data_IF_915316433368
#
_entry.id   IF_915316433368
#
_cell.length_a   1.000
_cell.length_b   1.000
_cell.length_c   1.000
_cell.angle_alpha   90.00
_cell.angle_beta   90.00
_cell.angle_gamma   90.00
#
_symmetry.space_group_name_H-M   'P 1'
#
loop_
_entity.id
_entity.type
_entity.pdbx_description
1 polymer ?
#
# COMPACT_ATOMS: atom_id res chain seq x y z
N UNK A 1 -48.21 69.89 6.05
CA UNK A 1 -48.22 68.65 5.24
C UNK A 1 -46.82 67.33 5.42
N UNK A 2 -45.52 67.91 6.39
CA UNK A 2 -45.00 66.76 6.86
C UNK A 2 -45.25 65.50 7.58
N UNK A 3 -46.13 65.34 8.26
CA UNK A 3 -46.58 64.29 8.83
C UNK A 3 -47.01 63.19 8.26
N UNK A 4 -47.95 63.29 6.67
CA UNK A 4 -48.13 62.32 5.84
C UNK A 4 -47.72 62.07 5.08
N UNK A 5 -45.95 62.50 5.16
CA UNK A 5 -44.83 61.90 4.21
C UNK A 5 -44.16 61.16 5.14
N UNK A 6 -44.20 61.14 6.59
CA UNK A 6 -43.45 60.34 7.33
C UNK A 6 -43.94 58.77 7.11
N UNK A 7 -45.18 58.85 7.47
CA UNK A 7 -46.43 57.44 7.73
C UNK A 7 -46.36 57.21 6.42
N UNK A 8 -46.33 57.81 4.78
CA UNK A 8 -45.86 56.90 4.17
C UNK A 8 -44.19 56.34 3.33
N UNK A 9 -43.52 56.60 3.87
CA UNK A 9 -41.85 56.67 4.11
C UNK A 9 -41.81 55.39 5.39
N UNK A 10 -42.91 55.15 6.40
CA UNK A 10 -42.74 54.14 7.55
C UNK A 10 -43.52 53.14 6.20
N UNK A 11 -44.20 53.31 6.06
CA UNK A 11 -45.53 52.41 5.19
C UNK A 11 -44.68 51.39 3.67
N UNK A 12 -43.49 52.04 3.35
CA UNK A 12 -42.83 51.70 2.46
C UNK A 12 -41.83 50.88 2.83
N UNK A 13 -41.25 50.98 3.78
CA UNK A 13 -40.24 50.63 4.63
C UNK A 13 -40.62 49.15 4.89
N UNK A 14 -42.44 48.80 5.55
CA UNK A 14 -42.85 47.74 6.38
C UNK A 14 -42.91 47.29 4.93
N UNK A 15 -43.59 47.19 3.84
CA UNK A 15 -43.99 46.89 2.84
C UNK A 15 -43.01 45.84 1.47
N UNK A 16 -41.52 46.76 1.58
CA UNK A 16 -40.09 46.18 1.28
C UNK A 16 -39.39 44.96 2.08
N UNK A 17 -39.89 44.96 3.39
CA UNK A 17 -38.80 43.72 4.10
C UNK A 17 -39.86 42.76 4.28
N UNK A 18 -40.95 42.51 4.40
CA UNK A 18 -41.71 41.53 4.34
C UNK A 18 -40.97 39.84 3.26
N UNK A 19 -40.64 40.27 2.58
CA UNK A 19 -40.58 38.74 1.43
C UNK A 19 -38.55 38.43 2.04
N UNK A 20 -37.85 39.49 2.32
CA UNK A 20 -36.37 39.11 2.50
C UNK A 20 -35.81 38.88 4.01
N UNK A 21 -37.02 39.33 4.86
CA UNK A 21 -37.00 38.82 6.40
C UNK A 21 -37.20 37.61 6.34
N UNK A 22 -38.74 37.07 5.72
CA UNK A 22 -39.15 35.95 5.44
C UNK A 22 -38.21 34.99 4.71
N UNK A 23 -37.62 34.94 3.82
CA UNK A 23 -36.11 33.88 3.48
C UNK A 23 -35.40 34.08 4.39
N UNK A 24 -34.70 35.20 4.64
CA UNK A 24 -33.94 35.15 5.98
C UNK A 24 -33.78 34.38 6.90
N UNK A 25 -35.31 34.27 7.97
CA UNK A 25 -35.56 33.50 8.62
C UNK A 25 -36.30 31.99 8.52
N UNK A 26 -36.37 31.60 6.96
CA UNK A 26 -36.25 30.45 6.24
C UNK A 26 -35.40 29.24 5.86
N UNK A 27 -34.67 30.65 5.75
CA UNK A 27 -32.85 29.50 5.92
C UNK A 27 -32.19 29.68 7.04
N UNK A 28 -32.38 30.48 7.75
CA UNK A 28 -31.65 30.47 9.29
C UNK A 28 -32.47 29.08 9.72
N UNK A 29 -33.62 28.63 9.77
CA UNK A 29 -34.57 27.37 10.23
C UNK A 29 -33.95 26.33 9.77
N UNK A 30 -34.01 26.63 7.88
CA UNK A 30 -33.68 25.12 7.50
C UNK A 30 -31.81 25.25 7.52
N UNK A 31 -31.47 26.02 8.31
CA UNK A 31 -29.76 25.54 9.23
C UNK A 31 -29.88 24.72 9.97
N UNK A 32 -30.28 25.22 10.95
CA UNK A 32 -29.72 24.99 12.42
C UNK A 32 -30.51 23.97 12.92
N UNK A 33 -31.94 24.09 12.10
CA UNK A 33 -32.78 22.54 12.59
C UNK A 33 -32.79 21.42 11.75
N UNK A 34 -31.99 21.67 10.69
CA UNK A 34 -31.38 20.25 9.59
C UNK A 34 -30.69 20.31 8.60
N UNK A 35 -29.82 21.04 8.07
CA UNK A 35 -28.79 21.39 7.18
C UNK A 35 -27.37 20.88 7.89
N UNK A 36 -27.77 21.58 9.29
CA UNK A 36 -26.20 21.59 9.97
C UNK A 36 -25.76 20.08 10.55
N UNK A 37 -27.59 19.64 10.70
CA UNK A 37 -27.37 18.05 11.38
C UNK A 37 -27.18 17.17 10.44
N UNK A 38 -27.75 17.50 8.86
CA UNK A 38 -27.02 16.90 7.94
C UNK A 38 -25.51 16.17 7.84
N UNK A 39 -24.84 17.93 7.48
CA UNK A 39 -23.59 18.16 7.35
C UNK A 39 -22.49 17.63 8.61
N UNK A 40 -22.87 17.47 9.93
CA UNK A 40 -22.18 17.19 10.61
C UNK A 40 -22.51 15.47 10.89
N UNK A 41 -23.39 14.58 10.14
CA UNK A 41 -23.87 13.24 10.33
C UNK A 41 -22.97 12.79 9.51
N UNK A 42 -22.47 13.24 7.88
CA UNK A 42 -21.90 13.22 6.76
C UNK A 42 -20.51 13.18 7.55
N UNK A 43 -19.84 14.31 7.98
CA UNK A 43 -18.81 14.70 8.50
C UNK A 43 -18.55 13.18 9.85
N UNK A 44 -19.26 13.09 10.65
CA UNK A 44 -18.85 11.68 11.21
C UNK A 44 -18.63 10.48 10.76
N UNK A 45 -19.73 10.25 9.90
CA UNK A 45 -19.36 9.02 8.91
C UNK A 45 -17.92 9.15 8.02
N UNK A 46 -17.71 10.08 7.55
CA UNK A 46 -16.47 10.43 6.55
C UNK A 46 -15.30 10.43 7.65
N UNK A 47 -15.41 10.99 8.78
CA UNK A 47 -14.07 10.76 9.54
C UNK A 47 -14.13 9.05 10.44
N UNK A 48 -15.08 8.47 10.44
CA UNK A 48 -15.03 6.81 10.53
C UNK A 48 -14.41 6.29 9.61
N UNK A 49 -14.82 6.52 8.11
CA UNK A 49 -13.86 6.08 7.09
C UNK A 49 -12.47 6.45 6.90
N UNK A 50 -12.15 7.90 7.08
CA UNK A 50 -11.05 8.40 7.59
C UNK A 50 -9.88 7.61 8.51
N UNK A 51 -10.45 7.37 9.82
CA UNK A 51 -9.81 7.02 10.87
C UNK A 51 -9.44 5.24 10.99
N UNK A 52 -10.02 4.93 9.76
CA UNK A 52 -9.90 3.19 9.11
C UNK A 52 -8.08 3.31 9.09
N UNK A 53 -7.48 2.08 9.33
CA UNK A 53 -6.45 1.83 9.12
C UNK A 53 -6.04 1.43 7.54
N UNK A 54 -5.37 2.28 6.48
CA UNK A 54 -4.96 2.18 5.45
C UNK A 54 -3.63 1.60 5.39
N UNK A 55 -4.04 0.48 4.74
CA UNK A 55 -2.93 -0.32 4.23
C UNK A 55 -2.09 -0.66 2.92
N UNK A 56 -0.79 0.47 2.54
CA UNK A 56 -0.40 0.56 1.62
C UNK A 56 0.39 -0.57 1.24
N UNK A 57 0.09 -1.34 0.09
CA UNK A 57 0.95 -2.14 -0.55
C UNK A 57 1.86 -1.21 -1.64
N UNK A 58 3.79 -1.30 -1.34
CA UNK A 58 4.27 -0.51 -1.89
C UNK A 58 4.32 -0.66 -2.87
N UNK A 59 4.14 -2.02 -3.50
CA UNK A 59 4.36 -2.57 -4.97
C UNK A 59 3.31 -2.29 -5.95
N UNK A 60 2.18 -1.23 -5.54
CA UNK A 60 0.89 -1.39 -6.37
C UNK A 60 0.70 0.10 -5.89
N UNK A 61 0.52 0.76 -7.37
CA UNK A 61 0.08 1.85 -7.42
C UNK A 61 -1.01 2.09 -6.24
N UNK A 62 -0.75 3.49 -5.31
CA UNK A 62 -1.67 3.59 -4.62
C UNK A 62 -3.37 4.54 -5.13
N UNK A 63 -4.34 4.90 -4.35
CA UNK A 63 -5.04 5.16 -4.85
C UNK A 63 -4.90 6.81 -4.44
N UNK A 64 -5.65 8.09 -5.20
CA UNK A 64 -4.45 9.29 -4.39
C UNK A 64 -6.36 10.36 -3.29
N UNK A 65 -7.75 9.50 -4.21
CA UNK A 65 -8.96 9.51 -3.13
C UNK A 65 -9.47 8.57 -2.26
N UNK A 66 -10.21 8.71 -1.25
CA UNK A 66 -10.79 7.51 -0.23
C UNK A 66 -11.40 6.75 -1.41
N UNK A 67 -10.82 5.77 -0.93
CA UNK A 67 -12.23 4.58 -1.56
C UNK A 67 -13.64 4.31 -0.65
N UNK A 68 -14.64 4.11 -1.05
CA UNK A 68 -15.87 3.64 0.02
C UNK A 68 -15.05 2.60 0.26
N UNK A 69 -15.51 2.33 2.10
CA UNK A 69 -15.17 1.28 2.69
C UNK A 69 -16.49 1.16 3.83
N UNK A 70 -16.81 -0.23 4.34
CA UNK A 70 -17.64 -0.42 5.43
C UNK A 70 -17.95 0.03 6.53
N UNK A 71 -17.61 1.35 6.92
CA UNK A 71 -17.91 2.25 7.96
C UNK A 71 -18.36 3.68 7.78
N UNK A 72 -19.32 3.77 8.84
CA UNK A 72 -20.06 5.41 8.89
C UNK A 72 -21.27 4.99 8.20
N UNK A 73 -21.73 3.99 7.80
CA UNK A 73 -22.74 4.22 7.07
C UNK A 73 -24.07 4.40 7.64
N UNK A 74 -24.15 4.52 8.81
CA UNK A 74 -25.68 4.77 10.12
C UNK A 74 -25.48 6.31 9.92
N UNK A 75 -24.31 6.59 10.04
CA UNK A 75 -24.31 8.37 9.65
C UNK A 75 -24.84 8.63 8.42
N UNK A 76 -24.12 8.20 7.40
CA UNK A 76 -24.27 8.70 5.76
C UNK A 76 -26.17 8.57 5.86
N UNK A 77 -26.39 7.38 6.35
CA UNK A 77 -28.17 7.64 6.39
C UNK A 77 -28.73 8.49 7.15
N UNK A 78 -28.15 9.30 7.96
CA UNK A 78 -28.88 10.14 8.48
C UNK A 78 -29.09 11.57 8.24
N UNK A 79 -27.47 11.47 7.55
CA UNK A 79 -27.09 12.65 6.40
C UNK A 79 -28.06 12.55 5.44
N UNK A 80 -28.06 11.90 4.80
CA UNK A 80 -29.39 11.58 3.93
C UNK A 80 -30.67 11.80 4.27
N UNK A 81 -30.98 11.26 5.45
CA UNK A 81 -32.05 11.61 5.67
C UNK A 81 -32.61 13.22 6.20
N UNK A 82 -31.60 13.59 6.82
CA UNK A 82 -32.10 15.25 7.25
C UNK A 82 -31.38 15.85 5.69
N UNK A 83 -30.73 15.45 4.84
CA UNK A 83 -30.56 16.05 3.43
C UNK A 83 -31.76 16.56 2.66
N UNK A 84 -32.54 15.07 2.69
CA UNK A 84 -33.67 15.12 1.93
C UNK A 84 -35.12 15.85 2.58
N UNK A 85 -35.28 15.82 3.87
CA UNK A 85 -35.56 16.88 4.74
C UNK A 85 -35.93 17.74 4.64
N UNK A 86 -34.68 18.60 3.93
CA UNK A 86 -34.14 20.17 3.76
C UNK A 86 -35.27 20.09 2.18
N UNK A 87 -34.81 18.93 0.64
CA UNK A 87 -35.76 18.88 -0.45
C UNK A 87 -36.79 19.24 -0.23
N UNK A 88 -37.47 18.49 0.78
CA UNK A 88 -38.65 18.44 1.00
C UNK A 88 -40.03 19.80 1.66
N UNK A 89 -38.88 20.14 3.05
CA UNK A 89 -39.62 20.96 3.85
C UNK A 89 -39.22 22.42 3.28
N UNK A 90 -38.04 22.55 2.96
CA UNK A 90 -37.07 23.58 2.70
C UNK A 90 -37.00 23.55 1.00
N UNK A 91 -36.96 23.38 0.21
CA UNK A 91 -37.40 23.47 -0.79
C UNK A 91 -36.66 24.75 -2.07
N UNK A 92 -37.23 25.90 -1.04
CA UNK A 92 -36.63 27.18 -1.54
C UNK A 92 -35.66 27.54 -1.02
N UNK A 93 -34.99 27.00 -0.09
CA UNK A 93 -34.36 27.33 0.17
C UNK A 93 -32.74 27.49 0.10
N UNK A 94 -31.62 28.24 0.33
CA UNK A 94 -29.92 28.48 -0.02
C UNK A 94 -29.47 27.03 0.03
N UNK A 95 -29.90 26.21 1.16
CA UNK A 95 -29.39 24.60 1.07
C UNK A 95 -29.57 24.14 0.42
N UNK A 96 -30.27 24.04 -0.31
CA UNK A 96 -30.77 22.82 -1.03
C UNK A 96 -29.63 21.91 -1.88
N UNK A 97 -29.46 23.20 -3.19
CA UNK A 97 -28.13 22.25 -3.44
C UNK A 97 -27.01 21.60 -3.31
N UNK A 98 -26.69 22.30 -1.49
CA UNK A 98 -25.44 21.93 -0.80
C UNK A 98 -26.14 20.69 0.06
N UNK A 99 -27.41 20.27 -0.09
CA UNK A 99 -28.01 19.00 0.48
C UNK A 99 -27.93 17.88 -0.25
N UNK A 100 -28.29 18.75 -1.87
CA UNK A 100 -27.89 17.56 -2.33
C UNK A 100 -26.74 17.28 -2.93
N UNK A 101 -25.66 17.71 -2.96
CA UNK A 101 -24.20 17.60 -2.49
C UNK A 101 -23.83 16.70 -1.30
N UNK A 102 -24.26 16.46 -0.66
CA UNK A 102 -24.35 16.00 1.32
C UNK A 102 -24.68 14.91 0.70
N UNK A 103 -26.10 14.49 0.07
CA UNK A 103 -26.93 13.26 -0.26
C UNK A 103 -26.08 12.78 -1.35
N UNK A 104 -25.31 12.79 -2.05
CA UNK A 104 -24.90 12.22 -3.45
C UNK A 104 -23.23 12.10 -2.85
N UNK A 105 -22.67 12.46 -2.16
CA UNK A 105 -21.50 12.10 -1.10
C UNK A 105 -21.91 11.02 -0.28
N UNK A 106 -22.51 11.73 0.54
CA UNK A 106 -22.68 9.99 1.63
C UNK A 106 -23.66 8.72 0.64
N UNK A 107 -24.46 8.95 -0.87
CA UNK A 107 -24.41 7.18 -1.49
C UNK A 107 -23.23 7.37 -1.92
N UNK A 108 -22.19 7.90 -2.36
CA UNK A 108 -21.13 7.33 -2.82
C UNK A 108 -20.32 6.94 -1.52
N UNK A 109 -19.87 7.25 -0.38
CA UNK A 109 -19.37 6.17 0.71
C UNK A 109 -20.26 5.51 1.06
N UNK A 110 -21.60 5.27 0.51
CA UNK A 110 -22.77 4.33 0.80
C UNK A 110 -22.89 2.89 -0.02
N UNK A 111 -21.32 2.59 -1.36
CA UNK A 111 -21.14 2.69 -2.63
C UNK A 111 -23.05 2.51 -3.19
N UNK A 112 -23.77 3.62 -2.71
CA UNK A 112 -24.88 3.73 -3.69
C UNK A 112 -25.03 4.33 -4.78
N UNK A 113 -23.55 3.88 -6.20
CA UNK A 113 -23.11 4.38 -6.63
C UNK A 113 -23.97 5.03 -7.37
N UNK A 114 -25.02 4.27 -8.27
CA UNK A 114 -25.84 5.10 -9.55
C UNK A 114 -27.23 5.96 -8.65
N UNK A 115 -27.58 6.00 -7.73
CA UNK A 115 -27.79 7.36 -6.51
C UNK A 115 -27.12 8.22 -6.84
N UNK A 116 -25.74 7.93 -6.23
CA UNK A 116 -24.82 8.89 -5.99
C UNK A 116 -24.81 10.00 -7.46
N UNK A 117 -24.55 9.48 -8.34
CA UNK A 117 -24.35 9.74 -9.72
C UNK A 117 -25.45 10.48 -9.99
N UNK A 118 -26.87 10.11 -9.83
CA UNK A 118 -27.87 10.46 -10.38
C UNK A 118 -27.95 12.36 -9.48
N UNK A 119 -27.73 11.96 -8.07
CA UNK A 119 -27.79 13.91 -7.47
C UNK A 119 -26.60 14.78 -8.05
N UNK A 120 -25.46 13.76 -8.54
CA UNK A 120 -24.69 15.05 -8.75
C UNK A 120 -24.96 15.74 -10.44
N UNK A 121 -25.54 14.92 -11.31
CA UNK A 121 -25.67 15.04 -12.77
C UNK A 121 -27.58 16.24 -11.80
N UNK A 122 -28.01 15.63 -11.25
CA UNK A 122 -29.12 16.80 -10.73
C UNK A 122 -28.67 18.18 -10.32
N UNK A 123 -27.23 18.42 -9.69
CA UNK A 123 -26.57 19.51 -9.11
C UNK A 123 -26.03 20.62 -10.49
N UNK A 124 -25.23 19.67 -11.26
CA UNK A 124 -24.62 19.95 -12.70
C UNK A 124 -25.88 20.95 -13.34
N UNK A 125 -26.81 20.37 -13.36
CA UNK A 125 -28.12 20.60 -14.34
C UNK A 125 -28.94 21.89 -13.88
N UNK A 126 -29.18 21.97 -12.34
CA UNK A 126 -30.26 22.73 -11.41
C UNK A 126 -29.44 24.00 -10.94
N UNK A 127 -27.90 23.87 -10.41
CA UNK A 127 -27.51 24.55 -10.00
C UNK A 127 -27.13 26.19 -10.64
N UNK A 128 -26.66 27.28 -9.96
CA UNK A 128 -26.18 28.35 -10.74
C UNK A 128 -24.64 28.52 -9.80
N UNK A 129 -24.29 28.01 -8.61
CA UNK A 129 -23.03 28.08 -8.29
C UNK A 129 -21.92 27.10 -9.08
N UNK A 130 -21.24 27.98 -9.74
CA UNK A 130 -20.06 27.78 -10.29
C UNK A 130 -19.09 26.37 -8.90
N UNK A 131 -19.17 26.66 -8.02
CA UNK A 131 -18.13 25.82 -7.31
C UNK A 131 -19.27 24.51 -6.51
N UNK A 132 -20.22 24.47 -6.79
CA UNK A 132 -21.22 23.28 -6.49
C UNK A 132 -21.08 22.19 -8.16
N UNK A 133 -21.33 23.42 -9.07
CA UNK A 133 -21.03 22.32 -10.54
C UNK A 133 -19.65 21.81 -10.72
N UNK A 134 -18.62 22.55 -10.11
CA UNK A 134 -17.23 22.01 -9.98
C UNK A 134 -17.02 20.60 -9.26
N UNK A 135 -17.35 20.97 -7.50
CA UNK A 135 -17.65 19.74 -7.10
C UNK A 135 -18.50 18.97 -7.56
N UNK A 136 -19.70 18.94 -8.28
CA UNK A 136 -20.52 17.69 -8.90
C UNK A 136 -19.75 16.97 -9.79
N UNK A 137 -18.85 17.80 -10.57
CA UNK A 137 -18.36 17.04 -12.05
C UNK A 137 -16.86 16.02 -10.98
N UNK A 138 -16.33 16.48 -9.94
CA UNK A 138 -15.31 15.85 -9.60
C UNK A 138 -15.89 14.71 -8.66
N UNK A 139 -16.70 14.94 -8.28
CA UNK A 139 -17.84 13.50 -7.93
C UNK A 139 -18.37 12.59 -8.21
N UNK A 140 -18.87 13.03 -9.26
CA UNK A 140 -19.64 11.84 -10.33
C UNK A 140 -17.95 11.49 -11.26
N UNK A 141 -17.03 12.24 -11.32
CA UNK A 141 -16.27 11.63 -11.88
C UNK A 141 -15.55 10.27 -10.97
N UNK A 142 -15.81 10.56 -9.87
CA UNK A 142 -14.71 9.25 -8.51
C UNK A 142 -16.05 8.22 -8.81
N UNK A 143 -17.48 8.59 -9.17
CA UNK A 143 -18.75 7.55 -9.40
C UNK A 143 -18.36 6.94 -9.97
N UNK A 144 -17.99 7.27 -11.68
CA UNK A 144 -17.77 6.35 -12.56
C UNK A 144 -16.55 5.36 -12.64
N UNK A 145 -15.40 6.28 -11.50
CA UNK A 145 -14.26 5.20 -11.56
C UNK A 145 -14.78 4.05 -10.36
N UNK A 146 -15.35 4.30 -9.83
CA UNK A 146 -15.75 3.20 -8.65
C UNK A 146 -17.09 1.95 -9.55
N UNK A 147 -17.55 2.81 -10.07
CA UNK A 147 -18.64 1.94 -11.10
C UNK A 147 -17.88 1.38 -12.10
N UNK A 148 -16.52 1.48 -12.63
CA UNK A 148 -15.86 1.06 -13.47
C UNK A 148 -16.25 0.99 -15.05
N UNK A 149 -16.73 2.32 -14.88
CA UNK A 149 -17.26 2.56 -16.32
C UNK A 149 -15.98 3.63 -16.87
N UNK A 150 -14.64 2.92 -17.09
CA UNK A 150 -13.52 3.81 -17.26
C UNK A 150 -13.76 4.72 -18.68
N UNK A 151 -14.30 3.90 -19.86
CA UNK A 151 -14.37 5.11 -21.09
C UNK A 151 -14.96 6.03 -21.06
N UNK A 152 -16.22 6.05 -20.07
CA UNK A 152 -17.07 7.25 -20.36
C UNK A 152 -16.99 8.34 -18.91
N UNK A 153 -16.33 7.54 -17.91
CA UNK A 153 -15.72 8.68 -17.11
C UNK A 153 -14.34 9.25 -17.92
N UNK A 154 -13.53 8.72 -19.03
CA UNK A 154 -12.13 9.69 -19.57
C UNK A 154 -13.27 10.09 -20.32
N UNK A 155 -14.36 9.96 -21.51
CA UNK A 155 -15.02 11.10 -21.83
C UNK A 155 -15.68 12.09 -21.36
N UNK A 156 -15.99 11.70 -20.19
CA UNK A 156 -16.68 12.61 -19.38
C UNK A 156 -16.00 13.80 -18.86
N UNK A 157 -15.05 13.72 -18.37
CA UNK A 157 -13.86 14.48 -17.87
C UNK A 157 -13.30 15.31 -18.94
N UNK A 158 -12.95 14.75 -19.69
CA UNK A 158 -12.42 15.56 -21.10
C UNK A 158 -13.44 16.21 -21.58
N UNK A 159 -14.61 16.23 -22.14
CA UNK A 159 -15.52 16.46 -22.23
C UNK A 159 -15.64 17.92 -21.28
N UNK A 160 -15.70 18.26 -19.54
CA UNK A 160 -15.64 18.94 -18.46
C UNK A 160 -14.64 19.97 -18.77
N UNK A 161 -13.64 19.73 -18.93
CA UNK A 161 -12.35 20.06 -19.24
C UNK A 161 -12.08 20.86 -20.52
N UNK A 162 -12.72 20.34 -21.40
CA UNK A 162 -12.64 21.32 -22.92
C UNK A 162 -13.69 22.46 -23.13
N UNK A 163 -15.20 21.94 -22.73
CA UNK A 163 -16.17 22.57 -23.26
C UNK A 163 -16.58 24.08 -22.02
N UNK A 164 -15.58 23.68 -21.09
CA UNK A 164 -16.36 24.59 -19.67
C UNK A 164 -14.58 25.13 -19.66
N UNK A 165 -14.25 25.81 -20.21
CA UNK A 165 -12.52 26.19 -19.55
C UNK A 165 -12.10 27.62 -18.53
N UNK A 166 -13.54 28.43 -18.65
CA UNK A 166 -14.04 29.28 -17.89
C UNK A 166 -14.49 28.71 -16.76
N UNK A 167 -15.16 27.70 -16.29
CA UNK A 167 -15.59 27.10 -15.15
C UNK A 167 -14.89 27.26 -14.19
N UNK A 168 -13.42 26.87 -14.31
CA UNK A 168 -12.50 26.17 -13.63
C UNK A 168 -11.80 27.01 -12.81
N UNK A 169 -11.64 26.86 -11.19
CA UNK A 169 -10.61 27.25 -10.73
C UNK A 169 -9.32 26.23 -10.83
N UNK A 170 -8.11 26.66 -10.92
CA UNK A 170 -7.34 26.08 -11.14
C UNK A 170 -6.70 25.04 -10.37
N UNK A 171 -7.29 25.03 -8.80
CA UNK A 171 -6.89 23.88 -7.77
C UNK A 171 -7.71 23.06 -7.88
N UNK A 172 -9.36 23.16 -8.42
CA UNK A 172 -10.17 21.83 -8.80
C UNK A 172 -10.19 21.59 -10.10
N UNK A 173 -9.84 21.93 -10.94
CA UNK A 173 -8.94 21.55 -12.37
C UNK A 173 -8.24 21.07 -12.22
N UNK A 174 -6.69 20.86 -11.61
CA UNK A 174 -5.85 19.80 -10.75
C UNK A 174 -6.66 19.12 -10.05
N UNK A 175 -7.42 18.74 -9.49
CA UNK A 175 -8.09 17.80 -8.69
C UNK A 175 -8.82 16.79 -9.72
N UNK A 176 -9.35 17.26 -10.84
CA UNK A 176 -10.45 16.77 -11.99
C UNK A 176 -9.35 15.97 -12.74
N UNK A 177 -8.16 16.68 -13.29
CA UNK A 177 -6.66 15.75 -13.68
C UNK A 177 -6.04 15.00 -12.96
N UNK A 178 -6.18 14.80 -11.29
CA UNK A 178 -5.41 13.88 -10.84
C UNK A 178 -6.32 12.43 -10.46
N UNK A 179 -7.63 13.07 -10.80
CA UNK A 179 -8.95 11.72 -10.84
C UNK A 179 -8.64 11.12 -12.34
N UNK A 180 -8.47 11.99 -13.30
CA UNK A 180 -7.74 11.50 -14.42
C UNK A 180 -7.36 10.56 -14.93
N UNK A 181 -6.19 11.10 -14.34
CA UNK A 181 -4.62 10.25 -13.99
C UNK A 181 -5.06 9.05 -13.32
N UNK A 182 -6.11 8.39 -12.31
CA UNK A 182 -6.20 7.92 -12.11
C UNK A 182 -7.17 6.63 -12.89
N UNK A 183 -7.99 7.19 -13.38
CA UNK A 183 -8.00 6.05 -15.12
C UNK A 183 -7.14 5.67 -15.60
N UNK A 184 -6.16 6.13 -16.01
CA UNK A 184 -5.19 5.97 -16.77
C UNK A 184 -4.60 4.77 -16.00
N UNK A 185 -4.39 4.88 -14.99
CA UNK A 185 -3.21 4.17 -13.97
C UNK A 185 -3.99 2.96 -13.63
N UNK A 186 -5.79 2.68 -13.49
CA UNK A 186 -6.40 1.62 -13.83
C UNK A 186 -6.54 0.68 -15.08
N UNK A 187 -5.97 1.86 -16.25
CA UNK A 187 -6.31 1.00 -17.69
C UNK A 187 -4.62 0.89 -17.84
N UNK A 188 -3.74 0.30 -16.95
CA UNK A 188 -2.16 0.62 -16.90
C UNK A 188 -1.63 1.65 -18.17
N UNK A 189 -2.20 2.43 -18.31
CA UNK A 189 -1.88 3.83 -19.29
C UNK A 189 -0.77 4.68 -18.32
N UNK A 190 0.18 4.40 -18.27
CA UNK A 190 1.16 4.65 -16.95
C UNK A 190 1.81 5.73 -17.70
N UNK A 191 1.81 6.18 -18.83
CA UNK A 191 2.69 7.44 -19.44
C UNK A 191 1.68 8.37 -19.37
N UNK A 192 0.47 8.40 -19.57
CA UNK A 192 -0.71 9.39 -19.63
C UNK A 192 -1.04 9.67 -18.21
N UNK A 193 -0.91 8.91 -17.31
CA UNK A 193 -1.42 8.93 -15.97
C UNK A 193 0.03 10.07 -15.32
N UNK A 194 1.25 9.60 -15.70
CA UNK A 194 2.21 10.27 -15.68
C UNK A 194 2.52 11.97 -15.68
N UNK A 195 1.63 12.05 -17.29
CA UNK A 195 1.44 13.39 -17.91
C UNK A 195 0.57 14.20 -16.82
N UNK A 196 -0.28 13.93 -16.75
CA UNK A 196 -1.72 14.48 -15.75
C UNK A 196 -1.37 15.00 -14.68
N UNK A 197 -0.79 13.39 -13.90
CA UNK A 197 -0.10 14.09 -12.67
C UNK A 197 0.79 15.28 -12.47
N UNK A 198 2.03 14.86 -13.40
CA UNK A 198 3.10 16.01 -13.35
C UNK A 198 2.16 17.69 -13.37
N UNK A 199 1.43 17.39 -14.33
CA UNK A 199 0.95 19.19 -14.60
C UNK A 199 -0.28 19.16 -13.22
N UNK A 200 -1.15 18.00 -13.11
CA UNK A 200 -2.03 18.60 -12.34
C UNK A 200 -1.22 19.23 -10.13
N UNK A 201 -0.35 18.14 -9.67
CA UNK A 201 0.10 18.24 -8.36
C UNK A 201 0.38 19.55 -7.79
N UNK A 202 1.66 20.34 -8.66
CA UNK A 202 1.94 21.65 -7.83
C UNK A 202 0.50 22.61 -8.11
N UNK A 203 -0.57 22.46 -8.79
CA UNK A 203 -1.37 23.41 -8.61
C UNK A 203 -2.52 22.96 -7.80
N UNK A 204 -2.70 21.55 -7.13
CA UNK A 204 -3.51 21.05 -6.39
C UNK A 204 -3.67 21.72 -4.93
N UNK A 205 -4.99 22.14 -4.44
CA UNK A 205 -5.08 22.83 -3.18
C UNK A 205 -4.55 21.56 -1.80
N UNK A 206 -5.42 20.40 -2.24
CA UNK A 206 -5.26 19.86 -0.77
C UNK A 206 -3.82 18.91 -0.31
N UNK A 207 -3.05 19.05 0.56
CA UNK A 207 -2.32 18.73 1.21
C UNK A 207 -2.02 17.03 1.41
N UNK A 208 -3.03 16.56 1.44
CA UNK A 208 -3.36 14.88 1.90
C UNK A 208 -3.26 14.36 0.25
N UNK A 209 -4.09 15.28 -0.52
CA UNK A 209 -4.12 14.63 -2.46
C UNK A 209 -2.49 15.08 -2.90
N UNK A 210 -1.71 16.10 -2.29
CA UNK A 210 -0.29 16.20 -2.80
C UNK A 210 0.55 14.83 -2.44
N UNK A 211 0.43 14.54 -1.42
CA UNK A 211 1.14 13.60 -0.36
C UNK A 211 1.10 12.56 -1.05
N UNK A 212 -0.18 11.90 -1.50
CA UNK A 212 -0.54 10.84 -2.43
C UNK A 212 -0.64 10.54 -3.47
N UNK A 213 -0.50 12.12 -4.40
CA UNK A 213 -0.27 12.25 -6.07
C UNK A 213 1.07 12.09 -5.82
N UNK A 214 2.06 12.32 -5.53
CA UNK A 214 3.31 12.49 -5.46
C UNK A 214 3.82 10.98 -5.38
N UNK A 215 3.54 10.56 -4.67
CA UNK A 215 4.01 8.81 -4.07
C UNK A 215 3.49 8.25 -5.44
N UNK A 216 1.90 8.22 -5.59
CA UNK A 216 1.39 7.35 -6.85
C UNK A 216 2.64 7.78 -8.14
N UNK A 217 2.70 9.08 -8.40
CA UNK A 217 3.43 9.65 -9.15
C UNK A 217 4.98 8.81 -9.30
N UNK A 218 5.96 8.77 -8.27
CA UNK A 218 7.01 8.20 -7.91
C UNK A 218 6.80 6.60 -8.29
N UNK A 219 5.56 5.83 -7.93
CA UNK A 219 5.58 4.69 -8.12
C UNK A 219 5.62 4.26 -9.80
N UNK A 220 4.85 5.61 -10.45
CA UNK A 220 4.67 5.17 -12.23
C UNK A 220 6.20 5.85 -12.76
N UNK A 221 6.84 6.71 -12.04
CA UNK A 221 8.29 6.88 -12.76
C UNK A 221 9.03 5.79 -12.65
N UNK A 222 9.08 4.88 -11.34
CA UNK A 222 9.35 3.47 -11.15
C UNK A 222 9.23 2.53 -11.95
N UNK A 223 7.74 2.42 -12.33
CA UNK A 223 7.95 1.08 -13.26
C UNK A 223 7.78 1.40 -14.64
N UNK A 224 7.82 2.76 -14.79
CA UNK A 224 8.51 3.14 -16.55
C UNK A 224 10.18 3.07 -16.72
N UNK A 225 10.91 3.50 -15.33
CA UNK A 225 11.85 2.53 -15.34
C UNK A 225 12.77 4.32 -14.91
N UNK A 226 12.00 5.19 -14.85
CA UNK A 226 12.54 6.30 -15.02
C UNK A 226 12.98 6.99 -13.08
N UNK A 227 14.26 6.24 -12.92
CA UNK A 227 14.36 6.59 -11.37
C UNK A 227 15.10 7.63 -10.79
N UNK A 228 15.49 8.63 -11.50
CA UNK A 228 15.68 9.97 -11.19
C UNK A 228 14.54 10.57 -10.81
N UNK A 229 13.31 10.59 -11.85
CA UNK A 229 12.08 11.10 -11.49
C UNK A 229 11.30 10.31 -10.42
N UNK A 230 11.37 9.11 -10.40
CA UNK A 230 11.17 8.30 -8.98
C UNK A 230 11.37 9.03 -7.87
N UNK A 231 12.64 9.44 -7.48
CA UNK A 231 13.39 9.70 -6.62
C UNK A 231 12.90 11.01 -6.32
N UNK A 232 12.85 11.75 -7.11
CA UNK A 232 12.43 13.28 -6.89
C UNK A 232 11.12 13.23 -6.81
N UNK A 233 10.35 12.38 -7.05
CA UNK A 233 8.62 12.51 -6.67
C UNK A 233 8.65 12.27 -5.44
N UNK A 234 8.91 10.89 -4.76
CA UNK A 234 9.37 10.16 -3.54
C UNK A 234 9.97 11.42 -2.44
N UNK A 235 11.00 11.94 -2.64
CA UNK A 235 11.78 13.01 -1.95
C UNK A 235 10.62 14.07 -1.75
N UNK A 236 9.70 14.82 -2.70
CA UNK A 236 8.50 15.36 -2.44
C UNK A 236 7.50 15.60 -1.59
N UNK A 237 7.31 14.50 -1.32
CA UNK A 237 6.11 13.91 -0.45
C UNK A 237 6.76 14.11 0.66
N UNK A 238 7.51 14.12 0.81
CA UNK A 238 8.39 15.10 2.62
C UNK A 238 7.59 16.06 2.89
N UNK A 239 7.04 16.61 1.94
CA UNK A 239 6.67 18.58 2.10
C UNK A 239 5.30 18.09 2.72
N UNK A 240 4.80 17.68 1.71
CA UNK A 240 3.06 17.10 2.35
C UNK A 240 2.76 16.04 3.52
N UNK A 241 3.92 15.82 4.67
CA UNK A 241 2.99 14.85 5.88
C UNK A 241 1.49 15.25 6.04
N UNK A 242 0.93 14.06 6.34
CA UNK A 242 -0.51 13.95 6.23
C UNK A 242 -0.81 12.83 6.88
N UNK A 243 -0.03 11.64 6.45
CA UNK A 243 -0.07 10.24 6.67
C UNK A 243 1.11 9.43 7.12
N UNK A 244 1.85 8.83 8.38
CA UNK A 244 2.76 8.43 8.90
C UNK A 244 3.30 7.47 7.97
N UNK A 245 2.06 6.48 7.60
CA UNK A 245 3.18 5.37 6.70
C UNK A 245 3.32 5.34 5.54
N UNK A 246 2.42 6.48 5.22
CA UNK A 246 2.72 7.06 3.41
C UNK A 246 4.46 8.15 3.10
N UNK A 247 4.37 8.58 4.59
CA UNK A 247 5.47 8.63 4.86
C UNK A 247 7.15 8.00 5.32
N UNK A 248 7.19 7.08 5.73
CA UNK A 248 7.50 5.98 6.26
C UNK A 248 7.88 5.17 4.32
N UNK A 249 6.83 4.88 4.00
CA UNK A 249 6.88 4.15 2.54
C UNK A 249 7.41 5.22 1.06
N UNK A 250 7.51 6.35 1.37
CA UNK A 250 8.11 7.21 0.98
C UNK A 250 9.48 7.53 0.93
N UNK A 251 9.63 7.65 2.16
CA UNK A 251 11.25 7.57 2.62
C UNK A 251 12.32 6.43 2.23
N UNK A 252 11.19 5.06 2.17
CA UNK A 252 11.50 4.03 1.67
C UNK A 252 11.91 3.72 0.23
N UNK A 253 11.15 3.65 -0.40
CA UNK A 253 11.12 4.24 -1.75
C UNK A 253 12.02 4.84 -2.17
N UNK A 254 12.20 6.01 -1.66
CA UNK A 254 13.13 6.92 -2.04
C UNK A 254 14.55 6.49 -1.93
N UNK A 255 15.10 5.56 -0.63
CA UNK A 255 16.42 5.47 -0.58
C UNK A 255 16.32 3.90 -1.68
N UNK A 256 15.32 3.25 -2.17
CA UNK A 256 15.32 2.21 -2.51
C UNK A 256 15.82 2.58 -3.60
N UNK A 257 15.27 3.57 -4.71
CA UNK A 257 15.32 4.26 -5.69
C UNK A 257 17.16 4.62 -5.86
N UNK A 258 17.28 5.15 -5.05
CA UNK A 258 19.02 5.66 -4.53
C UNK A 258 19.94 4.85 -4.87
N UNK A 259 19.47 3.85 -4.31
CA UNK A 259 20.22 2.26 -4.68
C UNK A 259 20.26 1.77 -5.97
N UNK A 260 18.78 1.88 -6.41
CA UNK A 260 18.74 1.51 -8.27
C UNK A 260 19.50 2.38 -8.84
N UNK A 261 19.72 3.84 -8.48
CA UNK A 261 21.07 4.94 -9.27
C UNK A 261 22.11 4.92 -8.77
N UNK A 262 22.62 4.04 -8.14
CA UNK A 262 24.01 3.25 -7.70
C UNK A 262 24.50 4.01 -6.42
N UNK A 263 23.70 4.84 -6.01
CA UNK A 263 23.65 5.57 -4.63
C UNK A 263 23.50 4.94 -3.90
N UNK A 264 24.58 3.45 -3.15
CA UNK A 264 23.84 2.72 -2.25
C UNK A 264 24.43 3.38 -1.11
N UNK A 265 25.53 3.96 -0.79
CA UNK A 265 26.09 5.01 0.25
C UNK A 265 24.95 6.40 1.25
N UNK A 266 23.75 6.90 0.38
CA UNK A 266 22.67 7.67 0.58
C UNK A 266 21.48 6.80 0.76
N UNK A 267 21.45 5.48 0.21
CA UNK A 267 20.53 4.22 0.46
C UNK A 267 20.54 3.80 1.60
N UNK A 268 22.19 3.08 2.34
CA UNK A 268 22.32 2.53 3.62
C UNK A 268 22.34 4.09 4.82
N UNK A 269 22.66 4.71 4.48
CA UNK A 269 22.56 6.25 4.97
C UNK A 269 21.27 6.12 5.65
N UNK A 270 20.07 6.59 4.51
CA UNK A 270 18.60 6.38 4.91
C UNK A 270 17.75 5.37 5.52
N UNK A 271 18.43 4.05 5.26
CA UNK A 271 18.01 2.77 5.98
C UNK A 271 18.01 2.35 7.06
N UNK A 272 19.47 3.10 7.78
CA UNK A 272 20.00 3.15 9.24
C UNK A 272 19.79 3.88 10.01
N UNK A 273 19.13 5.21 9.53
CA UNK A 273 18.45 6.78 10.16
C UNK A 273 16.94 5.59 10.56
N UNK A 274 16.65 5.27 9.64
CA UNK A 274 15.09 4.85 9.85
C UNK A 274 14.94 3.26 10.70
N UNK A 275 15.91 2.86 10.61
CA UNK A 275 15.89 1.51 11.85
C UNK A 275 16.32 1.91 13.40
N UNK A 276 16.40 3.28 13.22
CA UNK A 276 17.20 3.86 14.54
C UNK A 276 15.47 4.52 15.03
N UNK A 277 15.08 4.96 14.03
CA UNK A 277 13.52 5.84 14.72
C UNK A 277 12.85 4.87 15.46
N UNK A 278 12.79 4.88 16.75
CA UNK A 278 11.06 4.42 17.51
C UNK A 278 9.98 4.44 17.33
N UNK A 279 9.46 5.35 16.05
CA UNK A 279 8.45 4.97 15.10
C UNK A 279 8.44 4.13 14.13
N UNK A 280 9.84 3.50 13.70
CA UNK A 280 9.71 2.57 12.96
C UNK A 280 9.88 1.10 13.56
N UNK A 281 9.96 0.92 14.76
CA UNK A 281 9.80 -0.54 15.40
C UNK A 281 9.02 -2.01 14.53
N UNK A 282 7.95 -1.42 14.09
CA UNK A 282 7.09 -2.39 13.46
C UNK A 282 7.69 -2.84 11.99
N UNK A 283 8.62 -2.03 11.66
CA UNK A 283 9.27 -2.03 10.06
C UNK A 283 10.28 -3.01 10.18
N UNK A 284 11.09 -2.67 11.65
CA UNK A 284 12.66 -3.05 11.22
C UNK A 284 13.18 -4.58 10.18
N UNK A 285 12.19 -5.27 10.69
CA UNK A 285 12.79 -6.31 9.61
C UNK A 285 12.80 -6.13 8.03
N UNK A 286 11.49 -5.45 8.38
CA UNK A 286 11.90 -5.17 6.18
C UNK A 286 13.27 -4.13 6.24
N UNK A 287 13.11 -3.11 7.43
CA UNK A 287 14.70 -2.19 6.77
C UNK A 287 15.91 -3.01 6.91
N UNK A 288 15.94 -3.99 7.92
CA UNK A 288 17.08 -5.03 8.05
C UNK A 288 17.45 -5.16 6.89
N UNK A 289 16.23 -6.18 6.06
CA UNK A 289 16.09 -6.35 4.28
C UNK A 289 16.74 -5.92 3.59
N UNK A 290 16.47 -4.56 3.41
CA UNK A 290 16.96 -3.20 2.33
C UNK A 290 18.02 -3.16 2.73
N UNK A 291 18.67 -3.47 4.33
CA UNK A 291 20.05 -2.90 4.28
C UNK A 291 20.54 -3.78 3.83
N UNK A 292 20.58 -5.00 3.77
CA UNK A 292 21.61 -6.30 3.39
C UNK A 292 20.92 -6.67 1.82
N UNK A 293 20.10 -6.03 1.28
CA UNK A 293 20.33 -5.78 -0.36
C UNK A 293 20.75 -4.62 -0.72
N UNK A 294 21.03 -3.99 0.36
CA UNK A 294 22.22 -2.51 -0.18
C UNK A 294 23.51 -3.11 -0.06
N UNK A 295 23.58 -3.94 0.82
CA UNK A 295 25.09 -4.52 0.97
C UNK A 295 25.50 -5.60 -0.33
N UNK A 296 24.44 -6.09 -1.04
CA UNK A 296 24.57 -7.39 -1.78
C UNK A 296 24.53 -6.62 -2.90
N UNK A 297 23.94 -5.13 -3.65
CA UNK A 297 23.84 -4.57 -4.80
C UNK A 297 25.66 -3.25 -4.88
N UNK A 298 26.01 -3.42 -3.62
CA UNK A 298 27.91 -3.41 -3.57
C UNK A 298 28.49 -4.37 -3.33
N UNK A 299 28.22 -5.68 -3.67
CA UNK A 299 28.95 -6.87 -4.03
C UNK A 299 30.16 -7.27 -2.63
N UNK A 300 28.90 -6.88 -1.32
CA UNK A 300 29.61 -6.97 -0.43
C UNK A 300 28.66 -8.53 0.14
N UNK A 301 29.21 -9.54 -0.39
CA UNK A 301 28.45 -10.78 -0.33
C UNK A 301 28.07 -11.23 1.25
N UNK A 302 29.19 -10.86 1.65
CA UNK A 302 29.80 -11.95 3.25
C UNK A 302 28.72 -10.94 4.33
N UNK A 303 28.80 -9.49 4.14
CA UNK A 303 27.98 -8.71 5.07
C UNK A 303 26.29 -8.92 4.75
N UNK A 304 26.01 -8.49 3.35
CA UNK A 304 24.58 -9.04 3.08
C UNK A 304 24.48 -10.11 3.51
N UNK A 305 24.92 -11.53 3.71
CA UNK A 305 24.62 -12.72 3.91
C UNK A 305 24.44 -12.88 5.97
N UNK A 306 25.41 -12.19 5.92
CA UNK A 306 25.49 -12.26 7.64
C UNK A 306 24.02 -11.45 7.95
N UNK A 307 23.78 -10.54 7.26
CA UNK A 307 22.66 -9.49 7.95
C UNK A 307 21.32 -10.60 7.37
N UNK A 308 21.01 -11.32 6.11
CA UNK A 308 20.11 -11.97 5.57
C UNK A 308 19.84 -13.11 7.02
N UNK A 309 20.87 -14.08 7.48
CA UNK A 309 20.74 -15.17 8.15
C UNK A 309 20.32 -14.60 9.64
N UNK A 310 20.98 -13.19 9.86
CA UNK A 310 20.59 -12.71 11.57
C UNK A 310 18.79 -12.66 11.44
N UNK A 311 18.04 -11.84 10.34
CA UNK A 311 17.18 -11.54 10.29
C UNK A 311 16.41 -13.07 10.24
N UNK A 312 16.49 -13.97 9.77
CA UNK A 312 15.64 -15.01 9.13
C UNK A 312 15.87 -16.04 10.76
N UNK A 313 16.91 -15.66 11.76
CA UNK A 313 16.88 -16.57 13.06
C UNK A 313 16.54 -15.33 14.07
N UNK A 314 16.42 -13.97 13.99
CA UNK A 314 15.79 -13.42 14.41
C UNK A 314 14.05 -14.01 15.33
N UNK A 315 14.20 -14.24 15.93
CA UNK A 315 12.83 -14.79 17.51
C UNK A 315 11.93 -14.14 17.82
N UNK A 316 12.60 -12.26 18.33
CA UNK A 316 12.09 -11.40 18.70
C UNK A 316 11.27 -10.52 17.69
N UNK A 317 11.58 -10.03 16.51
CA UNK A 317 11.32 -9.22 15.79
C UNK A 317 11.07 -10.12 14.40
N UNK A 318 9.69 -10.90 14.58
CA UNK A 318 10.08 -11.86 13.84
C UNK A 318 9.83 -11.34 12.22
N UNK A 319 10.23 -11.71 11.01
CA UNK A 319 9.44 -11.03 10.00
C UNK A 319 8.58 -11.63 9.42
N UNK A 320 7.98 -10.99 8.47
CA UNK A 320 6.69 -11.37 7.89
C UNK A 320 7.06 -11.90 6.72
N UNK A 321 6.11 -12.73 5.84
CA UNK A 321 6.16 -14.08 4.98
C UNK A 321 6.95 -13.37 3.65
N UNK A 322 6.33 -12.19 2.65
CA UNK A 322 6.80 -11.72 2.01
C UNK A 322 8.38 -11.22 2.82
N UNK A 323 8.80 -10.71 3.65
CA UNK A 323 10.63 -10.62 4.05
C UNK A 323 11.48 -11.57 4.49
N UNK A 324 10.35 -12.87 4.82
CA UNK A 324 10.99 -14.33 4.55
C UNK A 324 11.56 -14.48 3.21
N UNK A 325 10.11 -14.51 2.35
CA UNK A 325 10.46 -14.98 0.66
C UNK A 325 11.76 -13.84 0.15
N UNK A 326 11.84 -12.91 0.24
CA UNK A 326 12.74 -11.71 -0.20
C UNK A 326 13.99 -11.75 0.72
N UNK A 327 14.16 -12.48 1.81
CA UNK A 327 15.45 -13.23 1.94
C UNK A 327 16.21 -14.19 1.57
N UNK A 328 15.65 -15.19 1.90
CA UNK A 328 15.81 -16.33 0.76
C UNK A 328 16.25 -15.99 -0.81
N UNK A 329 15.33 -15.48 -0.85
CA UNK A 329 15.91 -15.23 -2.48
C UNK A 329 17.15 -14.35 -2.74
N UNK A 330 17.15 -13.19 -2.10
CA UNK A 330 18.22 -12.36 -1.68
C UNK A 330 20.05 -13.43 -1.47
N UNK A 331 19.22 -14.30 -0.34
CA UNK A 331 20.50 -15.32 -0.56
C UNK A 331 20.79 -16.48 -1.35
N UNK A 332 19.54 -16.95 -2.13
CA UNK A 332 20.22 -17.32 -3.90
C UNK A 332 20.85 -16.10 -4.28
N UNK A 333 20.49 -15.44 -4.44
CA UNK A 333 21.18 -14.38 -5.75
C UNK A 333 22.51 -14.18 -5.26
N UNK A 334 22.74 -13.96 -4.08
CA UNK A 334 24.52 -13.89 -3.25
C UNK A 334 25.27 -15.06 -3.60
N UNK A 335 24.80 -16.94 -3.57
CA UNK A 335 25.28 -17.94 -3.96
C UNK A 335 24.91 -18.10 -5.16
N UNK A 336 24.06 -17.54 -6.41
CA UNK A 336 24.58 -17.39 -7.62
C UNK A 336 25.43 -16.72 -8.32
N UNK A 337 25.30 -15.43 -7.75
CA UNK A 337 26.28 -14.80 -8.22
C UNK A 337 27.85 -14.40 -7.89
N UNK A 338 27.35 -14.74 -6.18
CA UNK A 338 28.91 -13.86 -5.58
C UNK A 338 29.74 -15.23 -5.30
N UNK A 339 28.79 -16.40 -5.17
CA UNK A 339 29.90 -17.54 -4.93
C UNK A 339 29.78 -18.64 -5.94
N UNK A 340 28.89 -19.07 -6.89
CA UNK A 340 28.89 -19.21 -7.60
C UNK A 340 28.44 -21.14 -7.32
N UNK A 341 27.87 -21.17 -6.16
CA UNK A 341 27.33 -21.98 -5.70
C UNK A 341 25.58 -22.58 -6.23
N UNK A 342 25.60 -22.63 -7.54
CA UNK A 342 24.52 -23.35 -7.83
C UNK A 342 22.91 -23.93 -7.02
N UNK A 343 24.29 -25.21 -6.09
CA UNK A 343 23.46 -26.15 -5.32
C UNK A 343 22.78 -25.39 -4.25
N UNK A 344 23.43 -24.45 -3.75
CA UNK A 344 22.85 -23.64 -2.50
C UNK A 344 22.14 -22.25 -2.66
N UNK A 345 22.57 -22.37 -4.20
CA UNK A 345 21.35 -20.98 -4.49
C UNK A 345 20.20 -21.56 -5.15
N UNK A 346 20.06 -23.33 -5.60
CA UNK A 346 18.71 -23.97 -5.77
C UNK A 346 17.91 -23.76 -4.74
N UNK A 347 18.39 -24.55 -3.81
CA UNK A 347 18.20 -24.79 -2.18
C UNK A 347 17.44 -23.52 -1.45
N UNK A 348 18.30 -22.07 -1.52
CA UNK A 348 17.24 -20.94 -1.34
C UNK A 348 16.87 -20.87 -2.06
N UNK A 349 16.25 -20.80 -3.49
CA UNK A 349 15.11 -20.32 -4.66
C UNK A 349 14.04 -21.61 -3.93
N UNK A 350 13.67 -22.64 -3.70
CA UNK A 350 13.38 -23.65 -3.57
C UNK A 350 12.34 -22.87 -1.74
N UNK A 351 13.46 -22.60 -1.08
CA UNK A 351 12.40 -22.17 0.31
C UNK A 351 11.98 -20.66 0.06
N UNK A 352 12.65 -19.96 -0.90
CA UNK A 352 12.12 -18.88 -0.72
C UNK A 352 10.60 -18.87 -1.50
N UNK A 353 10.42 -19.56 -2.94
CA UNK A 353 9.04 -20.02 -3.22
C UNK A 353 7.92 -20.70 -2.16
N UNK A 354 8.47 -21.40 -1.28
CA UNK A 354 7.90 -22.24 -0.61
C UNK A 354 7.16 -21.19 0.50
N UNK A 355 7.70 -20.04 0.56
CA UNK A 355 6.88 -18.90 1.93
C UNK A 355 5.59 -18.26 0.76
N UNK A 356 4.83 -18.80 1.78
CA UNK A 356 3.18 -18.53 1.14
C UNK A 356 3.02 -16.72 1.17
N UNK A 357 4.17 -16.41 0.76
CA UNK A 357 4.16 -14.62 0.59
C UNK A 357 2.58 -14.51 -0.53
N UNK A 358 1.60 -13.67 -0.76
CA UNK A 358 0.76 -13.64 -1.77
C UNK A 358 1.48 -12.00 -2.50
N UNK A 359 1.77 -12.61 -3.48
CA UNK A 359 2.51 -12.01 -5.41
C UNK A 359 2.10 -11.09 -5.27
N UNK A 360 0.76 -10.62 -5.20
CA UNK A 360 0.54 -8.87 -5.53
C UNK A 360 1.63 -8.06 -4.24
N UNK A 361 1.95 -8.53 -3.22
CA UNK A 361 3.25 -7.82 -2.03
C UNK A 361 4.49 -8.13 -2.77
N UNK A 362 4.46 -8.89 -3.57
CA UNK A 362 6.43 -8.90 -3.85
C UNK A 362 7.18 -8.46 -5.12
N UNK A 363 7.65 -7.77 -5.36
CA UNK A 363 8.67 -7.74 -6.76
C UNK A 363 7.89 -8.26 -8.27
N UNK A 364 7.76 -7.43 -8.95
CA UNK A 364 7.16 -7.61 -10.26
C UNK A 364 8.67 -8.98 -10.80
N UNK A 365 10.09 -8.61 -10.56
CA UNK A 365 11.12 -9.11 -10.75
C UNK A 365 11.38 -10.52 -9.87
N UNK A 366 10.21 -10.91 -9.30
CA UNK A 366 10.38 -12.07 -8.02
C UNK A 366 9.86 -13.33 -8.77
N UNK A 367 10.64 -14.19 -9.18
CA UNK A 367 10.39 -15.58 -10.03
C UNK A 367 11.30 -16.81 -9.64
N UNK A 368 11.13 -16.58 -7.67
CA UNK A 368 11.85 -18.04 -6.96
C UNK A 368 11.38 -19.21 -7.28
N UNK A 369 10.40 -19.55 -8.12
CA UNK A 369 9.39 -21.14 -8.53
C UNK A 369 10.36 -21.49 -9.62
N UNK A 370 10.78 -20.51 -10.43
CA UNK A 370 11.29 -21.28 -11.69
C UNK A 370 13.36 -20.83 -11.65
N UNK A 371 13.49 -20.60 -11.16
CA UNK A 371 15.35 -20.45 -10.51
C UNK A 371 15.12 -21.90 -9.63
N UNK A 372 14.10 -22.28 -9.12
CA UNK A 372 14.07 -23.17 -7.90
C UNK A 372 14.22 -24.54 -9.06
N UNK A 373 13.43 -24.29 -9.71
CA UNK A 373 13.01 -25.67 -10.79
C UNK A 373 14.36 -25.80 -11.94
N UNK A 374 14.88 -24.06 -12.41
CA UNK A 374 16.21 -24.61 -13.00
C UNK A 374 17.76 -24.51 -12.52
N UNK A 375 17.57 -24.32 -11.25
CA UNK A 375 19.21 -24.30 -10.16
C UNK A 375 19.08 -26.03 -9.56
N UNK A 376 17.73 -26.41 -9.39
CA UNK A 376 17.31 -27.82 -9.01
C UNK A 376 17.70 -28.85 -10.37
N UNK A 377 17.55 -28.61 -11.59
CA UNK A 377 17.87 -29.45 -12.06
C UNK A 377 19.60 -29.52 -13.09
N UNK A 378 20.00 -28.27 -12.60
CA UNK A 378 21.53 -28.11 -13.10
C UNK A 378 22.54 -28.62 -11.86
N UNK A 379 22.06 -28.66 -10.32
CA UNK A 379 22.91 -29.37 -9.40
C UNK A 379 22.40 -30.77 -9.50
N UNK A 380 20.93 -31.46 -9.74
CA UNK A 380 20.95 -33.07 -10.30
C UNK A 380 21.72 -33.09 -11.50
N UNK A 381 21.98 -32.75 -12.03
CA UNK A 381 22.64 -33.01 -13.03
C UNK A 381 23.99 -32.79 -12.84
N UNK A 382 25.03 -32.08 -12.13
CA UNK A 382 25.88 -31.61 -11.55
C UNK A 382 26.86 -32.99 -10.59
N UNK A 383 25.78 -33.13 -9.56
CA UNK A 383 25.75 -34.39 -8.96
C UNK A 383 25.80 -35.72 -9.75
N UNK A 384 24.84 -35.87 -10.51
CA UNK A 384 24.94 -37.43 -11.22
C UNK A 384 26.09 -37.48 -12.51
N UNK A 385 26.32 -36.55 -12.67
CA UNK A 385 28.28 -36.04 -13.82
C UNK A 385 29.15 -36.71 -12.84
N UNK A 386 29.29 -35.66 -11.59
CA UNK A 386 30.33 -36.18 -10.48
C UNK A 386 30.30 -37.26 -10.09
N UNK A 387 29.34 -37.81 -9.81
CA UNK A 387 28.97 -39.41 -9.56
C UNK A 387 29.47 -40.32 -10.93
N UNK A 388 29.46 -40.39 -11.99
CA UNK A 388 29.41 -40.99 -13.26
C UNK A 388 30.96 -40.70 -13.46
N UNK A 389 32.02 -39.74 -13.37
CA UNK A 389 33.31 -39.23 -13.49
C UNK A 389 33.87 -40.18 -12.31
N UNK A 390 33.34 -40.08 -10.57
CA UNK A 390 34.21 -41.16 -10.27
C UNK A 390 33.82 -42.40 -10.43
N UNK A 391 32.72 -42.95 -10.56
CA UNK A 391 32.66 -44.59 -10.89
C UNK A 391 33.62 -44.56 -12.28
N UNK A 392 33.86 -43.89 -13.01
CA UNK A 392 34.82 -43.81 -14.18
C UNK A 392 36.74 -43.97 -13.46
N UNK A 393 36.72 -43.20 -13.16
CA UNK A 393 37.86 -43.18 -11.91
C UNK A 393 38.17 -44.10 -11.16
N UNK A 394 36.98 -44.72 -10.86
CA UNK A 394 37.23 -46.31 -9.86
C UNK A 394 37.78 -47.10 -10.97
N UNK A 395 37.23 -47.31 -11.68
CA UNK A 395 37.04 -48.31 -12.75
C UNK A 395 38.62 -48.29 -13.95
N UNK A 396 39.06 -47.07 -13.89
CA UNK A 396 40.71 -46.84 -14.08
C UNK A 396 41.88 -47.42 -13.32
N UNK A 397 41.39 -47.77 -12.37
CA UNK A 397 42.44 -48.23 -10.72
C UNK A 397 42.98 -49.49 -11.34
N UNK A 398 44.62 -49.57 -11.21
CA UNK A 398 45.15 -51.00 -11.02
C UNK A 398 44.38 -51.30 -9.94
N UNK A 399 44.57 -52.77 -10.24
CA UNK A 399 44.35 -53.65 -8.41
C UNK A 399 44.70 -53.41 -7.31
N UNK A 400 45.86 -53.02 -7.28
CA UNK A 400 46.40 -52.84 -5.83
C UNK A 400 45.75 -51.47 -5.35
N UNK A 401 45.69 -50.32 -6.07
CA UNK A 401 45.11 -48.80 -6.14
C UNK A 401 43.59 -49.21 -5.45
N UNK A 402 42.58 -49.92 -6.04
CA UNK A 402 41.23 -50.67 -5.89
C UNK A 402 41.11 -50.56 -4.85
N UNK A 403 41.85 -51.87 -4.52
CA UNK A 403 41.79 -52.59 -3.07
C UNK A 403 42.41 -51.58 -2.00
N UNK A 404 43.67 -50.64 -2.05
CA UNK A 404 43.44 -49.91 -0.76
C UNK A 404 41.92 -48.71 -0.74
N UNK A 405 41.34 -48.43 -2.03
CA UNK A 405 40.73 -47.02 -1.55
C UNK A 405 39.59 -48.09 -0.94
N UNK A 406 39.81 -49.25 -1.42
CA UNK A 406 38.14 -50.12 -0.51
C UNK A 406 38.59 -50.14 0.54
N UNK A 407 39.62 -50.26 1.30
CA UNK A 407 39.99 -50.41 2.32
C UNK A 407 39.62 -49.09 3.24
N UNK A 408 39.87 -48.26 2.71
CA UNK A 408 39.72 -47.28 2.95
C UNK A 408 38.41 -46.30 3.20
N UNK A 409 37.37 -46.92 2.28
CA UNK A 409 36.12 -46.66 2.13
C UNK A 409 35.05 -47.11 3.47
N UNK A 410 35.97 -48.75 3.09
CA UNK A 410 35.05 -49.18 4.70
C UNK A 410 35.62 -48.99 5.96
N UNK A 411 36.70 -48.34 5.72
CA UNK A 411 37.14 -47.88 7.52
C UNK A 411 36.28 -46.56 7.80
N UNK A 412 35.95 -45.58 6.82
CA UNK A 412 35.38 -44.20 6.80
C UNK A 412 33.98 -44.97 6.94
N UNK A 413 33.25 -46.07 6.47
CA UNK A 413 31.67 -46.24 6.40
C UNK A 413 31.93 -46.90 8.18
N UNK A 414 32.76 -47.73 8.49
CA UNK A 414 32.78 -48.06 9.75
C UNK A 414 32.51 -46.64 11.32
N UNK A 415 33.58 -46.07 10.69
CA UNK A 415 33.53 -44.87 11.34
C UNK A 415 32.35 -43.74 11.58
N UNK A 416 31.80 -43.67 10.29
CA UNK A 416 30.62 -43.14 10.28
C UNK A 416 29.21 -43.78 11.18
N UNK A 417 29.47 -45.00 10.92
CA UNK A 417 28.32 -45.97 11.73
C UNK A 417 28.69 -45.76 13.37
N UNK A 418 29.63 -46.10 13.37
CA UNK A 418 30.45 -46.25 15.42
C UNK A 418 29.87 -44.44 15.39
N UNK A 419 30.01 -43.47 14.79
CA UNK A 419 29.50 -41.96 15.65
C UNK A 419 28.10 -41.68 15.61
N UNK A 420 27.13 -42.48 14.25
CA UNK A 420 26.07 -42.35 14.56
C UNK A 420 25.34 -43.45 15.27
N UNK A 421 25.55 -44.06 15.82
CA UNK A 421 25.38 -44.56 16.90
C UNK A 421 25.73 -43.98 18.61
N UNK A 422 26.99 -43.40 18.44
CA UNK A 422 26.99 -42.63 19.50
C UNK A 422 26.08 -41.68 19.37
N UNK A 423 25.77 -40.77 18.24
CA UNK A 423 25.04 -40.14 18.41
C UNK A 423 23.35 -39.73 18.79
N UNK A 424 23.32 -41.26 18.46
CA UNK A 424 21.88 -41.74 18.57
C UNK A 424 21.80 -42.23 20.42
N UNK A 425 22.69 -42.50 21.10
CA UNK A 425 22.94 -42.84 22.38
C UNK A 425 22.86 -41.65 23.25
N UNK A 426 23.73 -41.04 22.74
CA UNK A 426 23.32 -39.30 22.77
C UNK A 426 22.28 -38.90 22.99
N UNK A 427 21.04 -39.04 22.04
CA UNK A 427 19.84 -38.13 21.35
C UNK A 427 19.40 -39.11 22.97
N UNK A 428 19.19 -40.68 23.25
CA UNK A 428 18.58 -41.43 23.93
C UNK A 428 18.84 -41.21 25.34
N UNK A 429 20.06 -40.78 25.42
CA UNK A 429 20.69 -40.40 26.49
C UNK A 429 20.10 -39.33 27.32
N UNK A 430 20.15 -38.16 26.34
CA UNK A 430 19.81 -36.31 26.56
C UNK A 430 18.02 -36.89 26.98
N UNK A 431 16.93 -37.49 26.16
CA UNK A 431 16.21 -38.48 26.48
C UNK A 431 16.04 -38.77 27.94
N UNK A 432 16.47 -39.60 28.30
CA UNK A 432 16.12 -40.54 29.39
C UNK A 432 16.75 -39.68 30.98
N UNK A 433 17.47 -38.43 30.57
CA UNK A 433 17.70 -37.76 31.66
C UNK A 433 17.03 -36.71 31.54
N UNK A 434 16.69 -36.22 30.91
CA UNK A 434 15.11 -34.95 31.50
C UNK A 434 13.93 -35.74 31.88
N UNK A 435 13.56 -37.49 31.84
CA UNK A 435 12.94 -38.14 32.40
C UNK A 435 12.79 -38.34 33.62
N UNK A 436 14.88 -38.54 34.05
CA UNK A 436 15.23 -38.51 35.61
C UNK A 436 15.05 -37.51 36.20
N UNK A 437 15.16 -36.32 35.50
CA UNK A 437 15.04 -35.17 36.79
C UNK A 437 13.59 -34.67 36.77
N UNK A 438 12.09 -35.55 36.43
CA UNK A 438 11.16 -35.61 36.73
C UNK A 438 10.70 -36.51 37.43
N UNK A 439 11.62 -36.93 38.23
CA UNK A 439 10.70 -38.11 39.00
C UNK A 439 10.98 -38.11 40.61
N UNK A 440 12.09 -36.71 40.92
CA UNK A 440 12.44 -35.88 42.08
C UNK A 440 11.50 -34.52 42.44
N UNK A 441 10.61 -34.42 41.96
CA UNK A 441 9.44 -33.18 41.52
C UNK A 441 8.23 -33.83 41.56
N UNK A 442 7.60 -34.52 42.53
CA UNK A 442 6.07 -34.37 42.67
C UNK A 442 5.69 -35.07 44.00
N UNK A 443 5.40 -33.86 45.22
CA UNK A 443 4.47 -34.14 45.95
C UNK A 443 3.83 -32.20 45.90
N UNK A 444 2.58 -32.70 45.82
CA UNK A 444 1.30 -31.70 45.34
C UNK A 444 1.39 -30.66 44.30
N UNK A 445 0.88 -31.12 43.75
CA UNK A 445 -0.74 -30.96 43.13
C UNK A 445 -1.11 -29.75 42.53
N UNK A 446 -2.35 -29.58 41.41
CA UNK A 446 -2.52 -30.21 40.57
C UNK A 446 -3.19 -29.18 39.82
N UNK A 447 -3.65 -29.69 38.42
CA UNK A 447 -4.37 -29.52 37.35
C UNK A 447 -4.27 -28.03 36.63
N UNK A 448 -4.38 -27.88 35.48
CA UNK A 448 -4.19 -28.88 34.20
C UNK A 448 -4.67 -27.96 33.12
N UNK A 449 -4.38 -28.20 31.77
CA UNK A 449 -4.42 -28.10 30.31
C UNK A 449 -4.51 -26.30 29.70
N UNK A 450 -3.60 -26.36 28.98
CA UNK A 450 -3.04 -26.24 27.38
C UNK A 450 -3.54 -24.43 27.08
N UNK A 451 -2.29 -24.39 27.12
CA UNK A 451 -2.03 -23.67 25.44
C UNK A 451 0.09 -24.07 25.40
#
# INVERSE_FOLDING_TARGET
>A
MQKKGLLLLLAIVFLGCGSGMKSRWGNFTAYYNTYYNAKKSYNDGLKKVLDSKITYNPQQPIRIHEVPINAGTQDFDKAIEKGAEILRKHNESKWVDNSLNLIGKSYYFKKEYFSADQKFQEISLTTNDESLIQESILWRSRVLLEMELYGQGIQYINEQLNNNERLWNSGKKAELKIILAQYFVVQENWQDAIIQLSEALPNLNDKKYKERGYFLLGQLFERTGNYREAYNAYRTVEKFYYDYDLQYLALRKRAETARLLGDNESALGTFTKMVRDDKNTEFKTELDYEIAKTYQEQEKFEEAETIYKNLLKNTVDRPSVETKALTYYGLAEIYQYGYNDFEMAAAYYDTSARQNAPFEKLPESYNAGELAQSFGEYARLKNELSYRDSLLWVSNLSQPRLDSLIAEIKKRKLSELAQARKNQEERQNTLVNVSNEQETTSIEGGNGFLN
#
